data_IF_288220718434
#
_entry.id   IF_288220718434
#
_cell.length_a   1.000
_cell.length_b   1.000
_cell.length_c   1.000
_cell.angle_alpha   90.00
_cell.angle_beta   90.00
_cell.angle_gamma   90.00
#
_symmetry.space_group_name_H-M   'P 1'
#
loop_
_entity.id
_entity.type
_entity.pdbx_description
1 polymer ?
#
# COMPACT_ATOMS: atom_id res chain seq x y z
N UNK A 1 54.35 17.51 28.17
CA UNK A 1 54.14 16.36 28.25
C UNK A 1 53.12 16.28 27.52
N UNK A 2 53.08 14.85 26.36
CA UNK A 2 52.26 14.34 25.87
C UNK A 2 51.99 13.17 26.19
N UNK A 3 50.93 12.49 26.30
CA UNK A 3 49.75 11.98 25.45
C UNK A 3 48.22 12.54 25.96
N UNK A 4 46.99 12.25 25.11
CA UNK A 4 46.57 10.75 24.77
C UNK A 4 45.37 11.82 23.66
N UNK A 5 45.22 10.67 22.33
CA UNK A 5 44.10 10.84 21.82
C UNK A 5 42.70 10.53 21.82
N UNK A 6 42.00 11.14 21.67
CA UNK A 6 40.74 10.26 21.34
C UNK A 6 39.62 11.09 20.04
N UNK A 7 39.77 10.53 18.63
CA UNK A 7 39.27 10.87 17.75
C UNK A 7 37.71 10.11 18.18
N UNK A 8 36.92 11.31 18.16
CA UNK A 8 35.22 9.98 17.80
C UNK A 8 34.73 10.74 16.48
N UNK A 9 34.53 11.06 15.45
CA UNK A 9 33.79 10.85 14.35
C UNK A 9 32.77 10.58 14.80
N UNK A 10 31.20 11.26 15.02
CA UNK A 10 30.06 10.98 15.14
C UNK A 10 29.45 11.03 13.49
N UNK A 11 29.46 10.51 12.99
CA UNK A 11 29.09 9.89 11.97
C UNK A 11 28.29 8.84 11.78
N UNK A 12 27.52 8.95 12.35
CA UNK A 12 26.26 8.12 12.20
C UNK A 12 24.97 8.60 10.82
N UNK A 13 25.88 8.99 9.55
CA UNK A 13 24.76 8.55 9.20
C UNK A 13 24.07 7.15 8.98
N UNK A 14 22.96 7.46 9.56
CA UNK A 14 21.66 6.55 9.49
C UNK A 14 21.83 6.04 7.76
N UNK A 15 22.59 5.67 7.43
CA UNK A 15 22.45 4.51 6.06
C UNK A 15 21.49 4.21 6.26
N UNK A 16 20.16 4.84 5.75
CA UNK A 16 19.24 4.32 5.44
C UNK A 16 19.07 3.45 3.99
N UNK A 17 19.36 1.88 4.62
CA UNK A 17 19.78 1.04 3.44
C UNK A 17 18.36 0.94 2.47
N UNK A 18 18.43 1.93 1.67
CA UNK A 18 17.83 1.80 0.45
C UNK A 18 17.98 0.55 -0.02
N UNK A 19 17.37 -0.70 0.88
CA UNK A 19 17.93 -1.99 -0.41
C UNK A 19 16.57 -1.91 -1.34
N UNK A 20 16.94 -1.38 -2.61
CA UNK A 20 16.00 -1.85 -4.20
C UNK A 20 15.10 -2.18 -3.41
N UNK A 21 13.40 -1.52 -3.11
CA UNK A 21 12.14 -2.30 -3.06
C UNK A 21 11.72 -3.12 -4.55
N UNK A 22 11.12 -4.59 -4.05
CA UNK A 22 10.77 -4.66 -5.29
C UNK A 22 9.73 -3.53 -5.71
N UNK A 23 9.93 -3.54 -7.47
CA UNK A 23 9.27 -3.10 -7.76
C UNK A 23 7.41 -3.36 -8.15
N UNK A 24 7.44 -4.37 -7.99
CA UNK A 24 6.08 -5.40 -7.79
C UNK A 24 5.52 -4.93 -6.46
N UNK A 25 6.37 -4.71 -5.37
CA UNK A 25 6.28 -4.71 -4.13
C UNK A 25 5.60 -2.93 -3.48
N UNK A 26 6.57 -2.42 -4.59
CA UNK A 26 6.13 -1.32 -4.11
C UNK A 26 4.43 -0.52 -4.90
N UNK A 27 4.50 -1.25 -6.32
CA UNK A 27 3.28 -0.68 -7.16
C UNK A 27 2.40 -1.54 -6.48
N UNK A 28 2.54 -2.80 -5.42
CA UNK A 28 1.38 -2.92 -4.74
C UNK A 28 0.66 -2.52 -3.55
N UNK A 29 1.81 -1.55 -2.58
CA UNK A 29 1.54 -0.64 -1.94
C UNK A 29 0.90 0.56 -2.52
N UNK A 30 1.48 1.08 -3.54
CA UNK A 30 0.69 2.40 -4.06
C UNK A 30 -0.66 1.52 -4.88
N UNK A 31 -1.10 1.00 -4.93
CA UNK A 31 -2.17 0.23 -5.40
C UNK A 31 -3.92 0.34 -4.25
N UNK A 32 -2.69 -0.31 -2.96
CA UNK A 32 -3.29 -0.79 -2.05
C UNK A 32 -4.76 0.45 -1.54
N UNK A 33 -3.98 1.51 -1.22
CA UNK A 33 -4.66 2.49 -0.66
C UNK A 33 -5.80 2.77 -1.47
N UNK A 34 -5.56 3.50 -2.66
CA UNK A 34 -6.73 3.38 -3.37
C UNK A 34 -7.88 2.72 -3.11
N UNK A 35 -7.74 1.17 -3.66
CA UNK A 35 -8.01 0.25 -3.87
C UNK A 35 -8.80 -0.12 -2.75
N UNK A 36 -8.42 0.34 -1.46
CA UNK A 36 -9.19 0.32 -0.18
C UNK A 36 -10.33 1.18 0.07
N UNK A 37 -10.26 2.74 -0.31
CA UNK A 37 -10.68 3.74 -0.82
C UNK A 37 -11.99 3.19 -1.83
N UNK A 38 -11.73 2.85 -2.60
CA UNK A 38 -12.82 2.13 -3.97
C UNK A 38 -13.64 0.78 -3.33
N UNK A 39 -13.49 0.28 -2.07
CA UNK A 39 -13.95 -0.82 -1.55
C UNK A 39 -15.26 -0.11 -0.27
N UNK A 40 -14.55 0.76 0.19
CA UNK A 40 -15.04 1.62 1.50
C UNK A 40 -16.15 2.26 0.73
N UNK A 41 -15.82 3.17 -0.29
CA UNK A 41 -17.13 3.54 -1.30
C UNK A 41 -18.29 3.13 -1.38
N UNK A 42 -17.98 2.02 -2.09
CA UNK A 42 -19.13 1.16 -2.77
C UNK A 42 -19.61 0.53 -1.71
N UNK A 43 -19.49 0.16 -0.49
CA UNK A 43 -19.99 -0.22 0.94
C UNK A 43 -20.82 0.39 1.28
N UNK A 44 -20.57 1.93 1.46
CA UNK A 44 -21.10 3.20 1.70
C UNK A 44 -22.37 3.87 0.61
N UNK A 45 -22.07 3.62 -0.53
CA UNK A 45 -23.20 3.55 -1.67
C UNK A 45 -23.88 2.37 -1.79
N UNK A 46 -23.75 1.22 -1.27
CA UNK A 46 -24.32 0.01 -0.82
C UNK A 46 -25.60 -0.15 -0.17
N UNK A 47 -25.08 0.61 0.89
CA UNK A 47 -25.80 0.54 2.45
C UNK A 47 -26.86 1.80 1.88
N UNK A 48 -26.63 2.71 1.12
CA UNK A 48 -27.25 3.81 0.52
C UNK A 48 -28.29 3.23 0.00
N UNK A 49 -29.32 3.88 -0.11
CA UNK A 49 -30.96 3.74 -1.29
C UNK A 49 -30.40 3.61 -2.26
N UNK A 50 -29.67 2.96 -3.30
CA UNK A 50 -29.13 3.17 -4.52
C UNK A 50 -30.92 2.83 -5.26
N UNK A 51 -30.73 3.49 -6.65
CA UNK A 51 -31.82 2.63 -7.66
C UNK A 51 -31.29 1.49 -8.42
N UNK A 52 -31.81 0.43 -8.76
CA UNK A 52 -31.51 -1.30 -8.92
C UNK A 52 -29.93 -1.17 -10.08
N UNK A 53 -30.23 -0.24 -11.02
CA UNK A 53 -29.12 -0.46 -12.20
C UNK A 53 -27.87 -0.10 -11.25
N UNK A 54 -27.69 1.08 -10.41
CA UNK A 54 -26.78 1.53 -9.71
C UNK A 54 -26.09 0.91 -8.85
N UNK A 55 -27.29 0.48 -8.32
CA UNK A 55 -26.84 -0.97 -7.10
C UNK A 55 -26.07 -2.24 -8.08
N UNK A 56 -26.50 -2.84 -9.23
CA UNK A 56 -25.97 -3.85 -9.61
C UNK A 56 -24.62 -3.22 -10.37
N UNK A 57 -24.26 -2.29 -10.62
CA UNK A 57 -23.03 -1.53 -10.87
C UNK A 57 -21.76 -1.21 -9.65
N UNK A 58 -22.73 -1.21 -8.45
CA UNK A 58 -21.80 -1.30 -7.71
C UNK A 58 -21.07 -2.34 -7.07
N UNK A 59 -22.02 -3.33 -7.34
CA UNK A 59 -21.84 -4.50 -7.11
C UNK A 59 -20.74 -4.92 -7.96
N UNK A 60 -21.10 -5.19 -8.60
CA UNK A 60 -19.83 -5.48 -9.94
C UNK A 60 -18.71 -4.84 -9.74
N UNK A 61 -18.18 -3.34 -9.74
CA UNK A 61 -17.46 -2.72 -9.36
C UNK A 61 -16.66 -3.32 -8.18
N UNK A 62 -17.59 -3.54 -6.59
CA UNK A 62 -16.50 -4.17 -5.93
C UNK A 62 -16.43 -5.40 -5.63
N UNK A 63 -17.00 -6.44 -6.56
CA UNK A 63 -16.46 -7.49 -6.85
C UNK A 63 -14.97 -7.22 -7.93
N UNK A 64 -15.09 -6.54 -8.95
CA UNK A 64 -13.19 -6.40 -9.50
C UNK A 64 -12.09 -5.79 -8.24
N UNK A 65 -12.97 -4.67 -7.93
CA UNK A 65 -11.98 -4.35 -6.79
C UNK A 65 -11.43 -5.39 -5.73
N UNK A 66 -12.32 -6.14 -5.12
CA UNK A 66 -11.92 -7.54 -4.64
C UNK A 66 -11.09 -8.24 -5.30
N UNK A 67 -11.32 -8.84 -6.26
CA UNK A 67 -10.61 -9.47 -7.51
C UNK A 67 -8.75 -8.78 -7.46
N UNK A 68 -9.20 -7.61 -7.82
CA UNK A 68 -8.07 -6.88 -7.57
C UNK A 68 -6.97 -7.09 -6.38
N UNK A 69 -7.34 -7.15 -5.32
CA UNK A 69 -6.78 -6.55 -4.41
C UNK A 69 -6.42 -8.10 -3.79
N UNK A 70 -7.03 -9.32 -4.09
CA UNK A 70 -6.41 -10.82 -3.66
C UNK A 70 -5.17 -10.74 -5.02
N UNK A 71 -5.49 -10.66 -6.09
CA UNK A 71 -4.53 -10.59 -7.16
C UNK A 71 -3.14 -10.14 -6.51
N UNK A 72 -3.18 -8.49 -5.53
CA UNK A 72 -1.87 -7.77 -5.52
C UNK A 72 -1.39 -8.43 -4.10
N UNK A 73 -2.36 -9.50 -3.41
CA UNK A 73 -1.50 -10.00 -2.44
C UNK A 73 -0.90 -11.01 -2.42
N UNK A 74 -1.66 -11.80 -3.21
CA UNK A 74 -0.94 -13.09 -4.14
C UNK A 74 0.65 -12.59 -4.87
N UNK A 75 0.60 -11.80 -5.27
CA UNK A 75 1.80 -11.00 -5.83
C UNK A 75 2.55 -10.73 -5.12
N UNK A 76 2.63 -10.16 -3.54
CA UNK A 76 3.23 -9.28 -3.16
C UNK A 76 4.05 -10.42 -1.99
N UNK A 77 3.37 -11.69 -2.00
CA UNK A 77 3.83 -13.03 -1.18
C UNK A 77 4.67 -13.92 -1.67
N UNK A 78 5.16 -13.76 -2.86
CA UNK A 78 6.15 -14.70 -4.04
C UNK A 78 7.20 -13.79 -4.04
#
# INVERSE_FOLDING_TARGET
MKPSKQIVKNTLAEERSEQPEDPVRQLCHEISGPLTSILVHCDLLLENASAPDARQRLVAIQGEALRISRSLRAASQN
#
